data_IF_455067692552
#
_entry.id   IF_455067692552
#
_cell.length_a   1.000
_cell.length_b   1.000
_cell.length_c   1.000
_cell.angle_alpha   90.00
_cell.angle_beta   90.00
_cell.angle_gamma   90.00
#
_symmetry.space_group_name_H-M   'P 1'
#
loop_
_entity.id
_entity.type
_entity.pdbx_description
1 polymer ?
#
# COMPACT_ATOMS: atom_id res chain seq x y z
N UNK A 1 4.65 2.65 -37.91
CA UNK A 1 3.60 1.20 -38.16
C UNK A 1 2.01 1.55 -36.90
N UNK A 2 1.32 1.08 -37.03
CA UNK A 2 0.26 1.73 -36.18
C UNK A 2 -0.14 0.17 -35.11
N UNK A 3 0.53 -0.27 -34.29
CA UNK A 3 0.71 -1.56 -33.40
C UNK A 3 -1.16 -1.29 -33.13
N UNK A 4 -1.59 -2.23 -33.35
CA UNK A 4 -2.70 -3.52 -32.63
C UNK A 4 -3.04 -3.07 -31.49
N UNK A 5 -4.53 -2.36 -31.38
CA UNK A 5 -4.80 -1.70 -29.68
C UNK A 5 -4.42 -3.33 -28.63
N UNK A 6 -4.35 -3.91 -29.01
CA UNK A 6 -4.00 -5.41 -27.89
C UNK A 6 -2.71 -5.44 -27.58
N UNK A 7 -1.72 -5.20 -27.94
CA UNK A 7 -0.43 -4.71 -28.54
C UNK A 7 0.10 -3.73 -27.20
N UNK A 8 -0.79 -3.09 -26.72
CA UNK A 8 -0.46 -2.22 -25.59
C UNK A 8 -0.50 -2.55 -24.28
N UNK A 9 0.99 -2.00 -23.47
CA UNK A 9 1.05 -3.40 -22.11
C UNK A 9 -0.54 -2.70 -20.91
N UNK A 10 -0.63 -1.70 -20.95
CA UNK A 10 -1.78 -1.32 -20.28
C UNK A 10 -3.39 -2.44 -20.55
N UNK A 11 -3.25 -2.63 -22.02
CA UNK A 11 -4.64 -3.59 -22.17
C UNK A 11 -3.98 -5.26 -21.82
N UNK A 12 -2.95 -5.46 -21.81
CA UNK A 12 -2.17 -6.72 -21.44
C UNK A 12 -2.64 -7.33 -20.39
N UNK A 13 -2.69 -6.71 -19.20
CA UNK A 13 -2.69 -6.13 -17.79
C UNK A 13 -3.94 -6.40 -17.53
N UNK A 14 -4.65 -5.38 -18.10
CA UNK A 14 -6.90 -5.56 -18.01
C UNK A 14 -6.44 -6.86 -18.35
N UNK A 15 -6.47 -7.37 -19.28
CA UNK A 15 -6.80 -8.54 -19.65
C UNK A 15 -6.68 -9.64 -19.23
N UNK A 16 -5.29 -9.87 -18.75
CA UNK A 16 -4.84 -10.77 -17.56
C UNK A 16 -5.17 -10.75 -16.14
N UNK A 17 -5.65 -9.64 -15.60
CA UNK A 17 -6.23 -9.36 -14.37
C UNK A 17 -7.78 -10.03 -14.41
N UNK A 18 -8.10 -9.72 -15.52
CA UNK A 18 -9.91 -10.24 -15.47
C UNK A 18 -9.39 -12.23 -16.20
N UNK A 19 -8.78 -12.45 -16.82
CA UNK A 19 -8.45 -13.89 -17.13
C UNK A 19 -8.28 -14.44 -16.04
N UNK A 20 -7.40 -13.55 -15.03
CA UNK A 20 -7.00 -14.38 -13.65
C UNK A 20 -8.23 -14.52 -12.48
N UNK A 21 -9.09 -13.87 -12.56
CA UNK A 21 -9.88 -13.33 -11.49
C UNK A 21 -11.09 -14.73 -11.98
N UNK A 22 -11.68 -14.74 -14.00
CA UNK A 22 -12.21 -15.87 -14.03
C UNK A 22 -12.02 -17.26 -13.87
N UNK A 23 -10.40 -17.46 -13.51
CA UNK A 23 -9.60 -18.58 -13.51
C UNK A 23 -9.77 -18.83 -11.74
N UNK A 24 -9.48 -17.75 -10.95
CA UNK A 24 -9.55 -18.14 -9.73
C UNK A 24 -11.11 -18.80 -9.15
N UNK A 25 -12.20 -18.29 -9.86
CA UNK A 25 -13.43 -18.59 -9.93
C UNK A 25 -13.86 -20.00 -9.85
N UNK A 26 -12.92 -20.54 -10.72
CA UNK A 26 -13.34 -22.01 -12.19
C UNK A 26 -12.47 -22.50 -10.43
N UNK A 27 -10.65 -22.10 -10.90
CA UNK A 27 -9.98 -23.03 -9.72
C UNK A 27 -10.71 -23.51 -8.02
N UNK A 28 -11.15 -22.75 -8.18
CA UNK A 28 -12.00 -22.73 -6.54
C UNK A 28 -13.31 -23.99 -6.58
N UNK A 29 -14.18 -23.58 -7.67
CA UNK A 29 -15.09 -24.43 -8.12
C UNK A 29 -14.77 -25.72 -7.96
N UNK A 30 -13.96 -26.14 -8.77
CA UNK A 30 -13.32 -27.52 -9.28
C UNK A 30 -12.34 -28.10 -7.83
N UNK A 31 -11.90 -27.36 -6.87
CA UNK A 31 -11.34 -27.67 -5.92
C UNK A 31 -9.71 -27.49 -6.34
N UNK A 32 -9.17 -27.02 -7.10
CA UNK A 32 -7.87 -26.82 -8.12
C UNK A 32 -6.94 -25.90 -7.33
N UNK A 33 -7.58 -25.55 -5.77
CA UNK A 33 -6.62 -24.65 -4.99
C UNK A 33 -5.37 -25.19 -4.92
N UNK A 34 -5.52 -25.96 -4.54
CA UNK A 34 -3.71 -26.70 -3.82
C UNK A 34 -2.68 -26.69 -5.56
N UNK A 35 -3.45 -27.27 -6.48
CA UNK A 35 -2.30 -26.51 -7.87
C UNK A 35 -2.26 -25.37 -7.80
N UNK A 36 -3.37 -24.39 -7.85
CA UNK A 36 -3.18 -22.99 -7.85
C UNK A 36 -1.78 -22.46 -7.19
N UNK A 37 -2.19 -22.76 -5.51
CA UNK A 37 -1.34 -22.32 -4.75
C UNK A 37 0.09 -22.98 -5.03
N UNK A 38 0.42 -23.95 -5.58
CA UNK A 38 1.93 -24.57 -5.76
C UNK A 38 2.31 -24.16 -6.73
N UNK A 39 1.66 -24.11 -8.21
CA UNK A 39 1.88 -24.02 -9.64
C UNK A 39 1.79 -22.10 -9.66
N UNK A 40 1.03 -21.60 -9.47
CA UNK A 40 0.75 -20.19 -9.96
C UNK A 40 1.17 -19.55 -9.01
N UNK A 41 0.58 -19.02 -7.90
CA UNK A 41 1.02 -18.35 -7.10
C UNK A 41 2.28 -18.24 -6.72
N UNK A 42 3.83 -18.97 -6.95
CA UNK A 42 5.00 -18.42 -6.83
C UNK A 42 4.91 -17.62 -7.88
N UNK A 43 4.59 -17.59 -8.89
CA UNK A 43 4.92 -16.49 -10.08
C UNK A 43 4.48 -14.88 -9.66
N UNK A 44 3.10 -15.27 -9.05
CA UNK A 44 2.75 -14.08 -8.80
C UNK A 44 3.48 -13.48 -7.02
N UNK A 45 3.77 -14.56 -6.52
CA UNK A 45 4.91 -13.67 -5.23
C UNK A 45 5.84 -13.53 -5.85
N UNK A 46 6.71 -13.84 -6.94
CA UNK A 46 7.80 -13.18 -7.96
C UNK A 46 7.74 -12.18 -7.84
N UNK A 47 6.84 -11.94 -8.53
CA UNK A 47 6.50 -10.66 -9.12
C UNK A 47 6.40 -9.51 -8.13
N UNK A 48 5.19 -9.54 -6.94
CA UNK A 48 5.26 -8.76 -5.69
C UNK A 48 6.72 -8.44 -5.17
N UNK A 49 7.65 -9.68 -5.15
CA UNK A 49 8.97 -9.37 -4.55
C UNK A 49 9.64 -8.83 -5.58
N UNK A 50 9.88 -8.75 -6.68
CA UNK A 50 10.37 -7.64 -7.66
C UNK A 50 10.15 -6.02 -7.80
N UNK A 51 8.84 -6.13 -7.46
CA UNK A 51 8.30 -5.04 -7.21
C UNK A 51 8.54 -4.16 -6.01
N UNK A 52 8.79 -4.76 -4.65
CA UNK A 52 9.09 -4.63 -3.41
C UNK A 52 10.59 -4.30 -3.34
N UNK A 53 11.38 -4.98 -4.42
CA UNK A 53 12.87 -5.13 -4.40
C UNK A 53 13.45 -3.71 -4.85
N UNK A 54 12.36 -2.73 -5.66
CA UNK A 54 12.92 -2.08 -6.49
C UNK A 54 13.12 -0.98 -5.75
N UNK A 55 11.79 -0.76 -4.84
CA UNK A 55 10.92 0.05 -4.26
C UNK A 55 11.46 1.36 -3.39
N UNK A 56 12.73 0.42 -2.97
CA UNK A 56 13.58 1.31 -1.75
C UNK A 56 14.27 2.26 -2.42
N UNK A 57 15.52 1.23 -3.32
CA UNK A 57 16.48 2.10 -4.28
C UNK A 57 15.80 3.27 -5.29
N UNK A 58 14.68 2.93 -5.74
CA UNK A 58 14.03 4.48 -7.03
C UNK A 58 13.58 5.07 -5.79
N UNK A 59 13.02 5.02 -4.57
CA UNK A 59 12.72 6.12 -3.95
C UNK A 59 13.69 6.99 -3.28
N UNK A 60 14.69 6.28 -2.75
CA UNK A 60 16.18 6.74 -2.61
C UNK A 60 16.79 7.64 -3.65
N UNK A 61 17.21 6.94 -4.52
CA UNK A 61 17.69 8.05 -5.37
C UNK A 61 16.91 8.94 -6.19
N UNK A 62 15.45 8.67 -7.02
CA UNK A 62 14.47 9.67 -7.04
C UNK A 62 14.48 10.91 -5.68
N UNK A 63 14.45 10.55 -4.71
CA UNK A 63 14.23 11.98 -3.98
C UNK A 63 15.29 12.51 -3.51
N UNK A 64 16.85 11.98 -3.25
CA UNK A 64 17.64 12.32 -3.60
C UNK A 64 18.05 13.57 -4.68
N UNK A 65 17.76 12.72 -5.65
CA UNK A 65 17.74 14.02 -6.85
C UNK A 65 17.10 14.77 -7.06
N UNK A 66 15.80 14.53 -7.20
CA UNK A 66 14.59 15.63 -7.38
C UNK A 66 15.03 16.37 -6.27
N UNK A 67 15.21 16.38 -4.91
CA UNK A 67 15.48 17.70 -4.09
C UNK A 67 16.90 17.96 -4.35
N UNK A 68 17.65 17.41 -4.94
CA UNK A 68 19.31 17.96 -5.16
C UNK A 68 19.02 19.21 -6.25
N UNK A 69 17.81 18.43 -7.29
CA UNK A 69 17.77 19.66 -8.62
C UNK A 69 17.33 20.80 -8.26
N UNK A 70 16.62 20.99 -6.62
CA UNK A 70 16.10 22.45 -6.31
C UNK A 70 16.88 23.06 -6.01
N UNK A 71 17.25 24.19 -6.66
CA UNK A 71 17.94 25.56 -6.76
C UNK A 71 17.42 26.54 -5.08
N UNK A 72 16.63 25.77 -4.83
CA UNK A 72 16.08 27.00 -3.48
C UNK A 72 15.15 25.85 -2.48
N UNK A 73 16.07 25.75 -1.24
CA UNK A 73 14.59 24.50 -0.48
C UNK A 73 13.47 25.22 0.02
N UNK A 74 13.28 26.57 -0.15
CA UNK A 74 11.97 27.18 0.29
C UNK A 74 10.78 26.65 -0.97
N UNK A 75 11.29 26.46 -2.20
CA UNK A 75 10.63 25.46 -2.85
C UNK A 75 9.94 24.01 -2.47
N UNK A 76 10.58 23.63 -1.75
CA UNK A 76 10.72 22.18 -1.31
C UNK A 76 9.33 22.52 -0.41
N UNK A 77 9.82 23.42 1.07
CA UNK A 77 8.46 23.21 2.06
C UNK A 77 7.12 24.03 1.39
N UNK A 78 7.33 24.43 0.40
CA UNK A 78 6.09 25.12 -0.04
C UNK A 78 5.13 23.89 -0.36
N UNK A 79 5.99 23.05 -1.62
CA UNK A 79 5.55 22.13 -2.12
C UNK A 79 5.10 21.09 -1.44
N UNK A 80 5.73 20.51 -0.07
CA UNK A 80 5.79 19.58 0.83
C UNK A 80 4.14 20.17 1.44
N UNK A 81 4.18 21.45 2.24
CA UNK A 81 3.23 21.85 2.82
C UNK A 81 2.04 21.92 1.83
N UNK A 82 1.17 22.31 0.59
CA UNK A 82 0.49 22.41 -0.39
C UNK A 82 0.41 20.73 -0.55
N UNK A 83 0.63 20.14 -0.92
CA UNK A 83 0.76 18.32 -1.00
C UNK A 83 0.32 17.65 0.45
N UNK A 84 0.54 17.84 1.60
CA UNK A 84 0.42 17.18 3.28
C UNK A 84 -1.23 17.87 3.29
N UNK A 85 -1.28 19.31 2.85
CA UNK A 85 -3.10 19.66 2.70
C UNK A 85 -3.97 19.03 1.95
N UNK A 86 -3.23 19.09 0.53
CA UNK A 86 -4.30 18.16 -0.45
C UNK A 86 -4.43 16.83 0.44
N UNK A 87 -3.39 16.08 0.78
CA UNK A 87 -3.50 14.59 1.26
C UNK A 87 -4.22 14.72 2.31
N UNK A 88 -4.08 15.03 3.29
CA UNK A 88 -4.94 15.80 4.47
C UNK A 88 -6.83 15.24 4.02
N UNK A 89 -6.81 16.57 2.95
CA UNK A 89 -7.96 17.24 2.63
C UNK A 89 -8.70 15.80 1.88
N UNK A 90 -7.96 15.17 0.86
CA UNK A 90 -8.68 14.08 0.11
C UNK A 90 -9.03 12.86 1.07
N UNK A 91 -8.45 12.66 1.90
CA UNK A 91 -8.65 11.39 2.66
C UNK A 91 -9.53 11.31 3.51
N UNK A 92 -9.49 12.81 4.39
CA UNK A 92 -10.67 12.74 4.83
C UNK A 92 -11.75 12.82 4.20
N UNK A 93 -12.15 13.52 2.98
CA UNK A 93 -13.27 13.18 2.27
C UNK A 93 -13.69 11.87 2.01
N UNK A 94 -12.82 11.49 1.46
CA UNK A 94 -12.65 9.46 1.45
C UNK A 94 -12.92 8.61 2.37
N UNK A 95 -12.86 9.25 3.61
CA UNK A 95 -13.01 7.56 4.78
C UNK A 95 -14.18 8.59 4.69
N UNK A 96 -14.81 10.03 4.61
CA UNK A 96 -15.97 10.42 5.24
C UNK A 96 -17.20 9.61 4.10
N UNK A 97 -16.77 10.05 2.93
CA UNK A 97 -17.72 9.39 1.49
C UNK A 97 -17.81 7.61 2.27
N UNK A 98 -16.74 6.79 2.62
CA UNK A 98 -16.73 5.85 2.66
C UNK A 98 -17.80 4.92 3.89
N UNK A 99 -17.29 5.83 4.59
CA UNK A 99 -18.19 6.04 5.97
C UNK A 99 -19.84 6.41 5.65
N UNK A 100 -20.10 6.84 5.13
CA UNK A 100 -21.51 7.18 4.92
C UNK A 100 -22.01 6.11 4.27
N UNK A 101 -21.22 5.66 2.98
CA UNK A 101 -21.90 4.70 2.45
C UNK A 101 -21.45 2.87 2.99
N UNK A 102 -20.34 2.81 4.03
CA UNK A 102 -20.70 1.89 4.51
C UNK A 102 -21.80 1.91 5.46
N UNK A 103 -22.48 2.64 6.07
CA UNK A 103 -23.62 3.12 7.23
C UNK A 103 -24.40 3.12 6.80
N UNK A 104 -25.12 3.42 5.61
CA UNK A 104 -26.20 3.30 4.47
C UNK A 104 -26.42 1.79 3.82
N UNK A 105 -25.36 1.42 3.30
CA UNK A 105 -25.74 0.29 2.78
C UNK A 105 -25.39 -1.38 3.68
N UNK A 106 -24.87 -0.63 5.23
CA UNK A 106 -24.85 -1.98 5.88
C UNK A 106 -24.44 -3.64 5.39
N UNK A 107 -23.40 -3.98 4.77
CA UNK A 107 -23.15 -4.96 3.84
C UNK A 107 -23.29 -6.48 4.93
N UNK A 108 -23.00 -5.94 6.58
CA UNK A 108 -22.86 -6.83 7.47
C UNK A 108 -24.41 -7.41 7.45
N UNK A 109 -25.10 -6.82 7.77
CA UNK A 109 -26.67 -7.35 7.66
C UNK A 109 -27.51 -8.43 6.80
N UNK A 110 -26.72 -8.31 5.29
CA UNK A 110 -27.13 -9.56 4.43
C UNK A 110 -26.53 -10.41 4.82
N UNK A 111 -25.94 -10.92 5.38
CA UNK A 111 -24.80 -12.09 5.67
C UNK A 111 -25.92 -13.26 6.61
N UNK A 112 -26.39 -14.11 6.46
CA UNK A 112 -26.85 -14.97 7.21
C UNK A 112 -26.68 -15.40 8.59
N UNK A 113 -27.15 -15.84 9.50
CA UNK A 113 -26.27 -15.68 11.32
C UNK A 113 -25.59 -16.92 10.97
N UNK A 114 -25.68 -18.24 10.37
CA UNK A 114 -24.69 -19.37 10.18
C UNK A 114 -23.61 -19.26 9.32
N UNK A 115 -23.73 -18.30 8.26
CA UNK A 115 -22.40 -17.77 7.50
C UNK A 115 -21.36 -17.01 7.95
N UNK A 116 -21.91 -16.17 9.64
CA UNK A 116 -21.12 -15.31 10.21
C UNK A 116 -20.53 -15.60 11.24
N UNK A 117 -21.42 -16.84 11.69
CA UNK A 117 -20.52 -18.02 12.51
C UNK A 117 -19.12 -18.73 12.34
N UNK A 118 -19.41 -19.31 10.84
CA UNK A 118 -18.60 -19.64 10.34
C UNK A 118 -17.22 -19.13 9.56
N UNK A 119 -17.25 -17.34 9.60
CA UNK A 119 -16.91 -16.98 9.09
C UNK A 119 -15.58 -15.95 10.23
N UNK A 120 -16.41 -16.00 10.88
CA UNK A 120 -15.97 -15.66 12.57
C UNK A 120 -15.24 -16.82 12.71
N UNK A 121 -15.48 -17.75 12.75
CA UNK A 121 -14.17 -19.07 13.37
C UNK A 121 -13.04 -19.26 12.37
N UNK A 122 -13.59 -18.91 11.15
CA UNK A 122 -12.44 -19.44 10.16
C UNK A 122 -11.68 -18.12 10.07
N UNK A 123 -11.75 -16.87 10.69
CA UNK A 123 -10.76 -15.44 10.56
C UNK A 123 -10.55 -15.20 12.15
N UNK A 124 -10.88 -15.85 13.13
CA UNK A 124 -10.63 -15.50 14.28
C UNK A 124 -9.35 -15.12 14.62
N UNK A 125 -8.20 -15.82 14.44
CA UNK A 125 -6.86 -15.19 14.44
C UNK A 125 -6.97 -13.69 13.94
N UNK A 126 -7.40 -13.46 12.45
CA UNK A 126 -7.14 -12.19 12.20
C UNK A 126 -8.00 -11.04 12.57
N UNK A 127 -9.13 -11.07 13.25
CA UNK A 127 -10.20 -10.96 14.19
C UNK A 127 -9.31 -10.27 15.26
N UNK A 128 -8.37 -10.93 16.34
CA UNK A 128 -7.70 -11.16 17.14
C UNK A 128 -6.27 -10.44 16.95
N UNK A 129 -6.00 -10.33 15.68
CA UNK A 129 -4.76 -9.76 15.63
C UNK A 129 -5.26 -8.07 14.84
N UNK A 130 -6.14 -7.75 14.66
CA UNK A 130 -7.02 -6.43 13.85
C UNK A 130 -7.73 -5.92 15.06
N UNK A 131 -7.73 -6.50 16.52
CA UNK A 131 -8.29 -5.52 17.53
C UNK A 131 -7.25 -5.58 18.45
N UNK A 132 -6.03 -6.14 18.42
CA UNK A 132 -4.73 -5.81 19.20
C UNK A 132 -4.34 -3.87 18.48
N UNK A 133 -4.12 -4.75 17.13
CA UNK A 133 -3.34 -3.54 16.42
C UNK A 133 -4.55 -1.81 16.64
N UNK A 134 -5.99 -2.46 16.57
CA UNK A 134 -6.82 -0.97 16.71
C UNK A 134 -6.77 -0.65 18.50
N UNK A 135 -6.34 -1.21 19.38
CA UNK A 135 -5.60 -0.78 20.85
C UNK A 135 -4.77 -0.47 20.16
N UNK A 136 -3.48 -1.01 19.83
CA UNK A 136 -2.38 0.21 19.77
C UNK A 136 -1.99 1.29 18.98
N UNK A 137 -3.11 1.44 18.06
CA UNK A 137 -3.43 2.69 17.72
C UNK A 137 -3.93 3.81 18.78
N UNK A 138 -5.13 3.25 19.46
CA UNK A 138 -5.88 4.05 20.53
C UNK A 138 -4.61 4.21 21.81
N UNK A 139 -3.75 3.80 22.05
CA UNK A 139 -2.82 4.18 23.27
C UNK A 139 -1.43 4.74 22.30
N UNK A 140 -1.32 4.54 21.09
CA UNK A 140 -0.28 6.04 20.54
C UNK A 140 -0.98 7.50 21.05
N UNK A 141 -0.03 7.98 20.86
CA UNK A 141 0.13 9.79 21.44
C UNK A 141 -0.07 10.53 19.87
N UNK A 142 -0.43 11.83 19.97
CA UNK A 142 -0.26 12.47 18.72
C UNK A 142 0.55 12.72 18.52
N UNK A 143 1.46 12.91 18.74
CA UNK A 143 3.17 13.06 18.20
C UNK A 143 3.93 11.61 17.76
N UNK A 144 3.64 10.81 18.11
CA UNK A 144 4.44 9.34 17.92
C UNK A 144 4.65 9.14 16.34
N UNK A 145 3.81 9.26 15.55
CA UNK A 145 4.06 9.14 14.27
C UNK A 145 5.17 10.57 13.55
N UNK A 146 5.35 11.26 14.60
CA UNK A 146 6.73 12.42 14.23
C UNK A 146 8.09 12.07 14.76
N UNK A 147 8.19 11.59 15.79
CA UNK A 147 8.99 10.50 16.46
C UNK A 147 9.25 8.89 15.43
N UNK A 148 8.52 8.51 14.94
CA UNK A 148 8.85 7.40 14.16
C UNK A 148 8.66 7.10 12.77
N UNK A 149 8.60 8.97 12.10
CA UNK A 149 9.44 9.32 11.29
C UNK A 149 10.70 9.73 11.26
N UNK A 150 11.84 9.35 12.24
CA UNK A 150 13.15 9.57 11.96
C UNK A 150 13.58 7.99 12.43
N UNK A 151 14.72 7.46 11.59
CA UNK A 151 14.74 6.40 11.81
C UNK A 151 16.41 6.11 12.74
N UNK A 152 16.52 5.36 14.02
CA UNK A 152 17.63 4.89 14.55
C UNK A 152 18.46 4.74 13.62
N UNK A 153 18.14 4.37 12.51
CA UNK A 153 19.29 3.62 11.85
C UNK A 153 18.65 3.49 10.41
N UNK A 154 19.60 4.45 9.69
CA UNK A 154 19.36 4.41 7.98
C UNK A 154 19.24 2.89 7.22
N UNK A 155 20.30 2.31 7.50
CA UNK A 155 20.51 0.89 6.61
C UNK A 155 19.28 -0.11 7.62
N UNK A 156 18.73 0.16 8.99
CA UNK A 156 17.79 -0.76 9.29
C UNK A 156 16.82 -0.61 8.48
N UNK A 157 15.95 0.92 8.33
CA UNK A 157 15.26 1.47 7.81
C UNK A 157 14.84 1.07 5.87
N UNK A 158 16.13 1.28 5.74
CA UNK A 158 16.29 0.94 4.15
C UNK A 158 15.94 -0.89 3.78
N UNK A 159 16.45 -1.62 5.02
CA UNK A 159 16.34 -2.48 4.39
C UNK A 159 14.89 -3.39 4.44
N UNK A 160 13.85 -2.32 5.02
CA UNK A 160 12.61 -2.97 5.12
C UNK A 160 11.73 -2.24 4.69
N UNK A 161 10.82 -2.80 3.72
CA UNK A 161 9.81 -2.17 2.78
C UNK A 161 9.07 -1.55 3.63
N UNK A 162 8.66 -1.97 5.09
CA UNK A 162 7.69 -1.44 6.28
C UNK A 162 8.29 0.12 6.75
N UNK A 163 9.27 0.44 6.86
CA UNK A 163 9.43 1.75 6.92
C UNK A 163 10.14 2.78 6.05
N UNK A 164 9.12 2.91 5.15
CA UNK A 164 8.95 3.56 3.87
C UNK A 164 8.99 5.00 4.44
N UNK A 165 8.45 5.42 5.16
CA UNK A 165 8.34 6.82 5.81
C UNK A 165 9.49 7.16 6.34
N UNK A 166 10.63 6.56 7.10
CA UNK A 166 12.06 7.16 7.27
C UNK A 166 12.27 6.89 6.68
N UNK A 167 12.35 5.85 5.16
CA UNK A 167 13.62 5.79 3.89
C UNK A 167 13.19 7.37 3.56
N UNK A 168 12.24 7.65 3.07
CA UNK A 168 11.63 8.88 2.30
C UNK A 168 12.09 10.38 3.42
N UNK A 169 12.34 10.02 4.83
CA UNK A 169 12.33 11.11 5.87
C UNK A 169 13.96 11.31 5.29
N UNK A 170 14.55 10.49 5.67
CA UNK A 170 16.19 10.51 5.52
C UNK A 170 17.09 10.69 3.73
N UNK A 171 16.00 10.46 3.19
CA UNK A 171 16.25 10.57 1.68
C UNK A 171 16.04 12.10 1.31
N UNK A 172 15.02 13.08 2.19
CA UNK A 172 14.92 14.22 1.86
C UNK A 172 15.91 15.17 2.21
N UNK A 173 16.33 14.87 3.93
CA UNK A 173 17.19 15.05 4.47
C UNK A 173 18.56 15.40 3.68
N UNK A 174 18.93 14.11 3.33
CA UNK A 174 20.56 13.95 1.94
C UNK A 174 20.21 14.84 0.91
N UNK A 175 18.74 14.78 0.21
CA UNK A 175 18.55 15.78 -0.57
C UNK A 175 18.88 17.41 -0.29
N UNK A 176 18.59 17.47 0.63
CA UNK A 176 18.82 19.26 1.14
C UNK A 176 20.15 19.00 1.43
N UNK A 177 20.87 18.11 2.07
CA UNK A 177 22.34 18.09 2.36
C UNK A 177 23.01 18.86 1.12
N UNK A 178 22.71 17.76 0.12
CA UNK A 178 23.76 18.26 -0.87
C UNK A 178 23.17 19.39 -1.89
N UNK A 179 22.22 19.81 -1.85
CA UNK A 179 21.98 21.35 -2.58
C UNK A 179 22.66 22.79 -1.44
N UNK A 180 23.26 22.49 -0.48
CA UNK A 180 23.88 23.55 0.63
C UNK A 180 25.54 23.44 0.40
#
# INVERSE_FOLDING_TARGET
MKTAWYRQLHWQIVVALIAGVVYGMIASSQGWGQWTRDWISPFGTIFITLLKLIAVPLVITSLVSGVASLSDVRKLSRMGGKTIALYLGTTALAVTLGLLWVNAVQPGKSLPSETRAELEAAHQEDVQGRQSAASEVHQRGPLDFLTDMVPENFLGAASSNGAMLQVVCVSLILGVGLTM
#
